data_IF_820731377635
#
_entry.id   IF_820731377635
#
_cell.length_a   1.000
_cell.length_b   1.000
_cell.length_c   1.000
_cell.angle_alpha   90.00
_cell.angle_beta   90.00
_cell.angle_gamma   90.00
#
_symmetry.space_group_name_H-M   'P 1'
#
loop_
_entity.id
_entity.type
_entity.pdbx_description
1 polymer ?
#
# COMPACT_ATOMS: atom_id res chain seq x y z
N UNK A 1 -12.88 20.86 -17.24
CA UNK A 1 -12.03 21.41 -18.26
C UNK A 1 -10.56 21.45 -17.83
N UNK A 2 -9.61 20.50 -18.91
CA UNK A 2 -8.33 21.25 -18.89
C UNK A 2 -8.25 22.40 -18.83
N UNK A 3 -7.13 23.09 -17.84
CA UNK A 3 -6.92 23.88 -17.99
C UNK A 3 -5.23 24.64 -18.18
N UNK A 4 -4.95 26.20 -18.17
CA UNK A 4 -3.51 26.09 -18.81
C UNK A 4 -2.60 25.35 -17.38
N UNK A 5 -2.82 25.82 -16.43
CA UNK A 5 -1.93 25.41 -15.11
C UNK A 5 -1.45 23.56 -15.47
N UNK A 6 -2.66 22.95 -15.88
CA UNK A 6 -2.49 21.57 -15.92
C UNK A 6 -1.37 21.45 -17.42
N UNK A 7 -1.59 21.62 -18.29
CA UNK A 7 -0.46 21.95 -19.53
C UNK A 7 0.75 22.45 -18.95
N UNK A 8 0.91 23.53 -18.14
CA UNK A 8 2.08 23.91 -17.50
C UNK A 8 3.17 22.49 -16.63
N UNK A 9 2.22 21.83 -15.52
CA UNK A 9 2.16 20.86 -14.97
C UNK A 9 3.25 20.03 -15.68
N UNK A 10 2.01 19.50 -17.07
CA UNK A 10 2.62 18.32 -17.70
C UNK A 10 4.24 18.49 -18.31
N UNK A 11 4.09 20.01 -18.88
CA UNK A 11 5.21 20.45 -19.26
C UNK A 11 6.86 20.26 -18.13
N UNK A 12 6.45 20.68 -17.13
CA UNK A 12 7.18 20.73 -15.95
C UNK A 12 7.61 19.37 -15.23
N UNK A 13 6.56 18.74 -15.70
CA UNK A 13 7.07 16.98 -15.07
C UNK A 13 7.90 16.24 -16.15
N UNK A 14 7.91 16.78 -17.62
CA UNK A 14 8.51 15.56 -18.67
C UNK A 14 8.59 17.16 -19.79
N UNK A 15 10.08 17.73 -18.67
CA UNK A 15 10.53 18.86 -19.41
C UNK A 15 11.84 18.26 -20.29
N UNK A 16 12.95 18.06 -19.71
CA UNK A 16 14.05 18.13 -20.88
C UNK A 16 14.54 16.67 -20.44
N UNK A 17 15.48 15.99 -21.11
CA UNK A 17 16.58 14.95 -20.69
C UNK A 17 17.02 14.82 -19.52
N UNK A 18 18.01 16.17 -19.65
CA UNK A 18 18.62 16.30 -18.11
C UNK A 18 18.18 17.36 -17.35
N UNK A 19 17.16 17.66 -17.50
CA UNK A 19 16.66 19.15 -16.20
C UNK A 19 15.53 18.75 -16.30
N UNK A 20 14.92 18.65 -15.13
CA UNK A 20 13.39 18.63 -14.41
C UNK A 20 12.49 19.95 -14.54
N UNK A 21 11.63 20.17 -15.19
CA UNK A 21 11.06 21.63 -14.64
C UNK A 21 10.68 22.28 -13.08
N UNK A 22 10.83 23.49 -13.02
CA UNK A 22 10.83 24.30 -11.91
C UNK A 22 9.52 23.54 -10.90
N UNK A 23 8.23 23.00 -11.19
CA UNK A 23 7.40 22.28 -10.41
C UNK A 23 7.78 20.58 -10.10
N UNK A 24 8.47 20.09 -10.91
CA UNK A 24 9.13 19.04 -10.76
C UNK A 24 10.57 18.61 -10.29
N UNK A 25 10.87 19.72 -10.23
CA UNK A 25 12.05 19.47 -9.36
C UNK A 25 12.01 20.29 -7.83
N UNK A 26 10.55 20.89 -8.04
CA UNK A 26 10.39 21.64 -6.54
C UNK A 26 9.61 20.18 -5.55
N UNK A 27 8.50 19.41 -6.13
CA UNK A 27 7.79 18.03 -6.00
C UNK A 27 9.03 17.36 -5.25
N UNK A 28 10.02 17.10 -5.92
CA UNK A 28 11.57 16.46 -6.15
C UNK A 28 12.03 16.41 -4.10
N UNK A 29 12.35 17.72 -4.31
CA UNK A 29 13.11 18.38 -3.01
C UNK A 29 12.24 18.70 -2.04
N UNK A 30 10.78 18.72 -1.84
CA UNK A 30 10.00 18.68 -0.82
C UNK A 30 10.39 17.10 -0.56
N UNK A 31 9.88 16.14 -1.33
CA UNK A 31 9.96 14.73 -1.07
C UNK A 31 11.33 14.19 0.04
N UNK A 32 12.38 14.65 -0.77
CA UNK A 32 13.53 14.54 -0.57
C UNK A 32 13.45 14.65 1.14
N UNK A 33 13.48 16.42 1.30
CA UNK A 33 13.24 17.00 2.68
C UNK A 33 12.21 15.91 3.69
N UNK A 34 10.53 16.20 3.31
CA UNK A 34 9.76 15.19 4.61
C UNK A 34 10.68 13.87 4.79
N UNK A 35 11.25 13.06 3.73
CA UNK A 35 12.16 11.36 4.22
C UNK A 35 13.07 11.99 5.12
N UNK A 36 14.27 12.80 5.20
CA UNK A 36 15.30 12.93 5.30
C UNK A 36 14.67 13.56 6.94
N UNK A 37 13.55 14.06 7.39
CA UNK A 37 13.18 14.79 8.20
C UNK A 37 12.18 13.98 9.13
N UNK A 38 11.72 12.57 8.56
CA UNK A 38 10.37 12.03 8.83
C UNK A 38 10.65 11.14 10.79
N UNK A 39 12.13 11.96 10.91
CA UNK A 39 12.63 10.91 12.47
C UNK A 39 11.64 12.14 13.25
N UNK A 40 11.59 13.10 12.76
CA UNK A 40 10.75 14.37 14.33
C UNK A 40 9.05 13.87 14.21
N UNK A 41 8.24 13.44 13.12
CA UNK A 41 7.12 13.02 13.28
C UNK A 41 7.18 11.52 13.79
N UNK A 42 8.01 10.43 14.29
CA UNK A 42 7.92 9.53 14.68
C UNK A 42 7.73 9.97 16.32
N UNK A 43 6.41 8.63 16.39
CA UNK A 43 5.84 8.73 18.01
C UNK A 43 7.00 8.53 19.59
N UNK A 44 8.00 8.19 18.77
CA UNK A 44 9.05 7.93 20.30
C UNK A 44 10.13 9.26 20.06
N UNK A 45 9.73 10.11 19.44
CA UNK A 45 10.61 11.47 19.88
C UNK A 45 10.75 12.02 20.97
N UNK A 46 11.06 11.53 22.43
CA UNK A 46 11.73 12.29 23.50
C UNK A 46 12.01 14.26 23.13
N UNK A 47 11.08 14.79 23.37
CA UNK A 47 11.59 16.03 23.12
C UNK A 47 11.46 16.97 21.94
N UNK A 48 9.64 16.78 21.26
CA UNK A 48 9.36 17.17 20.29
C UNK A 48 9.65 18.83 20.48
N UNK A 49 10.47 19.13 19.63
CA UNK A 49 9.89 20.69 18.84
C UNK A 49 8.96 20.75 18.51
N UNK A 50 7.74 21.50 18.76
CA UNK A 50 6.58 21.19 18.22
C UNK A 50 6.35 22.48 17.02
N UNK A 51 7.46 23.04 16.56
CA UNK A 51 7.60 23.82 15.60
C UNK A 51 7.88 23.02 14.35
N UNK A 52 8.99 22.16 14.71
CA UNK A 52 9.61 20.95 13.27
C UNK A 52 8.58 20.14 12.96
N UNK A 53 7.97 19.79 14.41
CA UNK A 53 6.65 18.63 13.53
C UNK A 53 5.35 19.35 12.78
N UNK A 54 4.89 20.85 13.27
CA UNK A 54 4.34 21.94 12.31
C UNK A 54 4.80 21.81 11.10
N UNK A 55 6.38 22.31 11.01
CA UNK A 55 7.07 22.34 9.46
C UNK A 55 6.65 21.23 8.84
N UNK A 56 6.87 20.08 9.28
CA UNK A 56 7.14 18.86 8.72
C UNK A 56 5.33 18.59 8.27
N UNK A 57 4.94 19.07 9.29
CA UNK A 57 2.96 18.39 8.65
C UNK A 57 2.73 19.54 7.54
N UNK A 58 2.81 20.99 8.07
CA UNK A 58 2.76 21.74 6.97
C UNK A 58 3.30 21.48 5.35
N UNK A 59 4.52 21.21 5.50
CA UNK A 59 5.21 21.14 4.36
C UNK A 59 5.01 19.38 3.97
N UNK A 60 4.53 18.17 4.44
CA UNK A 60 3.39 17.02 3.98
C UNK A 60 2.55 17.44 3.30
N UNK A 61 1.45 18.51 4.06
CA UNK A 61 0.23 18.99 3.48
C UNK A 61 0.08 19.47 2.11
N UNK A 62 1.50 20.55 1.82
CA UNK A 62 1.54 21.09 0.55
C UNK A 62 2.00 20.23 -0.26
N UNK A 63 3.18 19.42 -0.24
CA UNK A 63 3.09 18.21 -0.63
C UNK A 63 2.05 17.19 -1.31
N UNK A 64 1.45 16.70 -0.25
CA UNK A 64 -0.39 15.99 -0.56
C UNK A 64 -1.28 17.17 -2.30
N UNK A 65 -0.96 18.53 -1.68
CA UNK A 65 -1.79 19.20 -2.45
C UNK A 65 -1.09 18.79 -4.11
N UNK A 66 0.49 19.21 -4.18
CA UNK A 66 0.54 18.69 -5.52
C UNK A 66 0.81 17.60 -5.86
N UNK A 67 1.08 16.65 -4.96
CA UNK A 67 0.87 15.46 -6.03
C UNK A 67 -1.05 15.08 -6.08
N UNK A 68 -1.87 16.21 -5.87
CA UNK A 68 -3.23 16.24 -5.55
C UNK A 68 -3.29 16.63 -7.07
N UNK A 69 -2.70 17.75 -7.41
CA UNK A 69 -2.97 18.55 -9.06
C UNK A 69 -2.55 17.79 -10.15
N UNK A 70 -1.23 16.93 -10.03
CA UNK A 70 -0.35 15.72 -10.82
C UNK A 70 -1.75 14.77 -11.21
N UNK A 71 -2.69 14.43 -9.81
CA UNK A 71 -3.82 13.25 -10.23
C UNK A 71 -5.30 14.33 -10.61
N UNK A 72 -5.10 15.53 -10.57
CA UNK A 72 -6.38 16.35 -11.21
C UNK A 72 -5.97 16.51 -12.63
N UNK A 73 -4.73 16.41 -12.73
CA UNK A 73 -4.34 16.78 -14.62
C UNK A 73 -4.52 15.40 -15.28
N UNK A 74 -4.45 14.61 -14.57
CA UNK A 74 -4.74 13.39 -15.43
C UNK A 74 -6.27 12.97 -14.84
N UNK A 75 -6.76 13.10 -14.92
CA UNK A 75 -8.33 13.16 -14.61
C UNK A 75 -9.14 13.81 -15.61
N UNK A 76 -8.85 15.16 -16.05
CA UNK A 76 -8.88 16.24 -16.68
C UNK A 76 -8.42 15.81 -18.14
N UNK A 77 -7.17 15.04 -18.23
CA UNK A 77 -6.93 14.97 -19.29
C UNK A 77 -7.43 14.16 -20.16
N UNK A 78 -7.84 12.83 -19.28
CA UNK A 78 -8.80 11.83 -19.33
C UNK A 78 -10.14 11.66 -19.90
N UNK A 79 -10.42 12.71 -19.49
CA UNK A 79 -11.87 13.23 -19.54
C UNK A 79 -12.18 14.48 -20.81
N UNK A 80 -10.89 14.77 -21.52
CA UNK A 80 -11.15 15.37 -22.93
C UNK A 80 -12.17 14.36 -24.00
N UNK A 81 -12.51 15.71 -24.45
CA UNK A 81 -13.78 14.88 -25.49
C UNK A 81 -12.56 14.54 -26.83
N UNK A 82 -11.45 14.94 -27.00
CA UNK A 82 -10.51 14.82 -28.43
C UNK A 82 -9.68 14.10 -27.17
N UNK A 83 -9.41 12.78 -27.23
CA UNK A 83 -8.08 12.06 -26.67
C UNK A 83 -6.96 11.51 -27.48
N UNK A 84 -6.69 12.29 -28.44
CA UNK A 84 -5.70 11.52 -29.60
C UNK A 84 -4.45 12.11 -28.69
N UNK A 85 -4.44 13.40 -28.56
CA UNK A 85 -2.66 13.70 -27.85
C UNK A 85 -2.62 12.88 -26.96
N UNK A 86 -3.85 12.61 -25.56
CA UNK A 86 -3.41 11.74 -24.56
C UNK A 86 -3.05 10.27 -25.05
N UNK A 87 -3.41 9.59 -25.96
CA UNK A 87 -3.29 8.40 -26.22
C UNK A 87 -1.78 8.50 -26.84
N UNK A 88 -1.13 9.17 -27.75
CA UNK A 88 0.34 9.25 -27.77
C UNK A 88 1.19 9.51 -26.36
N UNK A 89 0.71 10.10 -25.31
CA UNK A 89 1.76 9.95 -24.38
C UNK A 89 0.86 9.31 -23.21
N UNK A 90 0.45 8.42 -23.38
CA UNK A 90 -0.71 8.19 -22.03
C UNK A 90 0.09 7.06 -20.89
N UNK A 91 1.05 5.90 -21.34
CA UNK A 91 1.91 5.39 -20.75
C UNK A 91 2.88 6.26 -19.86
N UNK A 92 3.38 7.43 -20.39
CA UNK A 92 4.06 8.41 -19.61
C UNK A 92 3.29 9.24 -18.65
N UNK A 93 2.45 9.90 -19.07
CA UNK A 93 0.82 10.34 -18.23
C UNK A 93 0.42 9.18 -16.94
N UNK A 94 -0.34 7.91 -17.11
CA UNK A 94 0.17 7.47 -16.48
C UNK A 94 1.09 6.80 -15.50
N UNK A 95 2.22 6.46 -15.76
CA UNK A 95 3.28 6.55 -14.70
C UNK A 95 3.27 7.50 -13.84
N UNK A 96 3.49 8.66 -14.25
CA UNK A 96 4.07 9.79 -13.10
C UNK A 96 2.53 9.89 -12.39
N UNK A 97 1.72 9.38 -12.82
CA UNK A 97 0.26 9.65 -11.99
C UNK A 97 0.41 8.41 -10.63
N UNK A 98 0.66 7.34 -11.22
CA UNK A 98 0.78 6.26 -10.67
C UNK A 98 1.81 6.75 -9.24
N UNK A 99 3.04 6.64 -9.87
CA UNK A 99 4.46 6.90 -8.63
C UNK A 99 4.09 8.01 -7.74
N UNK A 100 3.15 9.03 -8.35
CA UNK A 100 3.01 10.18 -7.85
C UNK A 100 1.96 9.60 -6.37
N UNK A 101 0.70 8.96 -6.66
CA UNK A 101 -0.26 8.03 -5.86
C UNK A 101 0.33 7.14 -4.93
N UNK A 102 1.75 6.40 -5.38
CA UNK A 102 2.27 5.48 -4.19
C UNK A 102 3.37 6.55 -3.29
N UNK A 103 3.92 8.01 -4.07
CA UNK A 103 5.02 8.97 -3.32
C UNK A 103 4.10 9.27 -2.32
N UNK A 104 2.83 9.89 -2.47
CA UNK A 104 2.09 10.91 -1.75
C UNK A 104 1.37 9.13 -0.61
N UNK A 105 0.78 8.07 -0.66
CA UNK A 105 0.70 7.27 0.24
C UNK A 105 1.73 7.29 1.12
N UNK A 106 3.01 6.93 0.64
CA UNK A 106 4.05 6.76 1.10
C UNK A 106 4.43 7.99 2.74
N UNK A 107 4.54 8.90 2.16
CA UNK A 107 4.55 10.49 2.84
C UNK A 107 2.97 10.55 3.92
N UNK A 108 1.62 10.18 3.93
CA UNK A 108 1.08 10.30 4.90
C UNK A 108 1.48 8.94 5.90
N UNK A 109 2.23 7.85 5.58
CA UNK A 109 2.82 6.43 6.45
C UNK A 109 3.96 7.14 6.73
N UNK A 110 4.48 8.10 6.60
CA UNK A 110 5.32 8.29 7.14
C UNK A 110 5.26 9.68 8.60
N UNK A 111 3.70 10.13 8.44
CA UNK A 111 3.69 11.08 9.19
C UNK A 111 2.51 10.15 10.28
N UNK A 112 2.47 8.72 10.02
CA UNK A 112 1.48 8.43 11.11
C UNK A 112 1.74 7.03 11.74
N UNK A 113 3.18 6.76 11.39
CA UNK A 113 3.79 5.40 11.85
C UNK A 113 4.18 5.67 13.43
N UNK A 114 3.83 4.55 14.05
CA UNK A 114 4.64 4.18 15.18
C UNK A 114 6.09 4.13 15.69
N UNK A 115 6.85 3.89 15.20
CA UNK A 115 8.08 3.64 14.85
C UNK A 115 8.80 4.21 14.00
N UNK A 116 10.29 4.69 15.29
CA UNK A 116 11.08 6.34 14.83
C UNK A 116 11.99 5.58 13.97
N UNK A 117 12.77 4.51 13.60
CA UNK A 117 13.77 3.62 12.97
C UNK A 117 13.47 3.65 11.40
N UNK A 118 13.11 4.16 10.77
CA UNK A 118 12.76 4.17 9.52
C UNK A 118 14.35 4.24 8.84
N UNK A 119 14.89 2.88 8.07
CA UNK A 119 15.83 2.78 7.54
C UNK A 119 15.85 3.11 6.15
N UNK A 120 16.25 4.32 5.76
CA UNK A 120 16.63 4.87 4.42
C UNK A 120 17.86 4.25 3.66
N UNK A 121 17.93 2.78 3.45
CA UNK A 121 19.22 2.80 2.92
C UNK A 121 19.28 3.21 1.60
N UNK A 122 19.99 4.15 0.99
CA UNK A 122 20.54 4.30 -0.30
C UNK A 122 20.70 3.16 -1.01
N UNK A 123 19.47 2.61 -1.75
CA UNK A 123 19.96 1.37 -2.73
C UNK A 123 21.22 1.42 -3.51
N UNK A 124 21.81 0.45 -3.26
CA UNK A 124 22.67 -0.14 -4.21
C UNK A 124 22.58 -0.61 -5.29
N UNK A 125 21.60 0.31 -6.11
CA UNK A 125 20.62 -0.11 -7.12
C UNK A 125 21.03 0.60 -8.36
N UNK A 126 21.50 -0.31 -9.61
CA UNK A 126 22.78 0.08 -10.34
C UNK A 126 21.74 1.13 -11.01
N UNK A 127 22.13 2.44 -11.91
CA UNK A 127 21.35 3.97 -12.24
C UNK A 127 20.49 3.38 -13.62
N UNK A 128 20.73 2.59 -14.57
CA UNK A 128 19.81 1.45 -15.41
C UNK A 128 18.83 1.16 -15.29
N UNK A 129 18.33 0.46 -13.66
CA UNK A 129 17.70 -0.42 -13.32
C UNK A 129 16.33 0.26 -13.57
N UNK A 130 16.27 1.49 -13.18
CA UNK A 130 14.76 2.83 -13.21
C UNK A 130 14.39 3.20 -14.46
N UNK A 131 13.61 3.46 -15.02
CA UNK A 131 13.01 4.03 -16.32
C UNK A 131 13.80 5.62 -15.74
N UNK A 132 14.00 6.67 -17.05
CA UNK A 132 14.77 7.95 -16.68
C UNK A 132 14.11 8.76 -16.57
N UNK A 133 13.79 9.93 -15.96
CA UNK A 133 12.68 11.16 -15.80
C UNK A 133 13.04 11.39 -14.25
N UNK A 134 11.67 11.94 -13.80
CA UNK A 134 11.38 12.29 -12.84
C UNK A 134 10.78 11.10 -12.07
N UNK A 135 9.58 10.43 -13.05
CA UNK A 135 8.61 9.37 -12.18
C UNK A 135 9.67 8.36 -11.69
N UNK A 136 11.15 8.01 -12.23
CA UNK A 136 12.21 7.20 -11.77
C UNK A 136 13.10 8.18 -10.73
N UNK A 137 13.41 8.78 -10.64
CA UNK A 137 13.63 9.35 -9.36
C UNK A 137 13.12 9.27 -8.09
N UNK A 138 11.34 9.53 -8.50
CA UNK A 138 10.64 9.19 -7.45
C UNK A 138 10.78 7.48 -6.85
N UNK A 139 10.61 6.74 -7.76
CA UNK A 139 10.87 5.05 -7.25
C UNK A 139 11.67 4.70 -6.91
N UNK A 140 13.24 5.49 -6.95
CA UNK A 140 14.43 5.18 -6.16
C UNK A 140 14.46 5.74 -5.20
N UNK A 141 13.74 6.96 -4.65
CA UNK A 141 13.17 7.42 -3.23
C UNK A 141 12.50 6.60 -2.58
N UNK A 142 11.60 5.41 -3.19
CA UNK A 142 11.31 4.63 -2.56
C UNK A 142 11.95 2.99 -1.86
N UNK A 143 11.72 2.67 -0.82
CA UNK A 143 12.87 1.37 -0.09
C UNK A 143 12.31 0.57 -1.11
N UNK A 144 12.56 0.24 -1.60
CA UNK A 144 11.80 -0.82 -2.66
C UNK A 144 13.48 -2.10 -3.14
N UNK A 145 13.68 -3.36 -2.50
CA UNK A 145 14.72 -3.87 -4.02
C UNK A 145 14.08 -5.00 -4.02
N UNK A 146 14.65 -5.33 -5.34
CA UNK A 146 14.11 -7.09 -6.15
C UNK A 146 12.73 -6.92 -6.64
N UNK A 147 11.80 -5.90 -6.16
CA UNK A 147 10.59 -5.79 -6.84
C UNK A 147 9.91 -5.10 -8.35
N UNK A 148 11.46 -4.84 -9.02
CA UNK A 148 11.32 -3.93 -10.19
C UNK A 148 9.80 -3.86 -10.82
N UNK A 149 9.26 -5.33 -10.89
CA UNK A 149 7.92 -5.43 -11.88
C UNK A 149 6.95 -5.37 -11.19
N UNK A 150 6.83 -4.19 -10.15
CA UNK A 150 5.78 -3.82 -9.72
C UNK A 150 5.31 -2.38 -10.01
N UNK A 151 6.63 -2.12 -10.69
CA UNK A 151 6.46 -0.63 -11.49
C UNK A 151 6.77 -0.86 -12.75
N UNK A 152 7.17 -1.90 -13.67
CA UNK A 152 6.68 -2.00 -14.80
C UNK A 152 5.31 -2.54 -14.85
N UNK A 153 4.70 -1.70 -15.55
CA UNK A 153 3.44 -2.17 -16.19
C UNK A 153 3.13 -1.52 -17.53
N UNK A 154 2.02 -2.54 -18.37
CA UNK A 154 2.01 -1.39 -19.62
C UNK A 154 0.47 -0.84 -18.88
N UNK A 155 0.36 0.23 -19.71
CA UNK A 155 -0.59 1.01 -19.07
C UNK A 155 -1.69 0.60 -19.80
N UNK A 156 -2.75 0.79 -18.95
CA UNK A 156 -4.67 -0.27 -19.35
C UNK A 156 -4.54 0.20 -20.71
N UNK A 157 -5.26 -1.25 -21.38
CA UNK A 157 -5.48 -1.08 -22.72
C UNK A 157 -6.53 0.29 -23.04
N UNK A 158 -7.16 0.42 -22.29
CA UNK A 158 -8.87 1.21 -22.50
C UNK A 158 -8.24 2.06 -21.09
N UNK A 159 -7.91 3.50 -21.47
CA UNK A 159 -7.90 4.59 -20.56
C UNK A 159 -9.61 4.52 -19.79
N UNK A 160 -8.88 4.24 -18.50
CA UNK A 160 -9.99 4.42 -17.30
C UNK A 160 -9.90 5.84 -16.68
N UNK A 161 -10.99 6.49 -16.73
CA UNK A 161 -11.25 7.55 -15.42
C UNK A 161 -10.93 7.34 -14.37
N UNK A 162 -11.29 6.09 -13.62
CA UNK A 162 -11.66 5.95 -12.68
C UNK A 162 -10.37 6.19 -11.84
N UNK A 163 -10.69 7.18 -10.54
CA UNK A 163 -9.30 7.39 -9.83
C UNK A 163 -9.18 6.68 -8.20
N UNK A 164 -8.43 5.64 -7.88
CA UNK A 164 -7.79 5.14 -6.92
C UNK A 164 -7.24 5.90 -6.46
N UNK A 165 -7.97 6.02 -4.36
CA UNK A 165 -6.21 6.41 -3.92
C UNK A 165 -5.95 5.32 -2.89
N UNK A 166 -4.84 5.43 -2.94
CA UNK A 166 -4.36 4.34 -1.41
C UNK A 166 -4.01 5.83 -0.33
N UNK A 167 -4.23 5.12 0.92
CA UNK A 167 -4.04 5.37 1.88
C UNK A 167 -4.02 4.68 3.50
N UNK A 168 -2.80 5.38 4.48
CA UNK A 168 -2.76 4.47 5.61
C UNK A 168 -3.98 4.22 5.50
N UNK A 169 -4.59 3.09 6.64
CA UNK A 169 -5.61 2.97 7.36
C UNK A 169 -5.61 3.40 8.56
N UNK A 170 -7.03 3.68 9.05
CA UNK A 170 -7.62 4.28 10.16
C UNK A 170 -8.87 3.53 10.89
N UNK A 171 -8.60 2.90 11.87
CA UNK A 171 -9.31 2.97 13.30
C UNK A 171 -10.98 3.04 13.02
N UNK A 172 -11.17 4.39 12.22
CA UNK A 172 -12.58 4.57 12.02
C UNK A 172 -13.05 3.65 10.76
N UNK A 173 -12.26 2.94 9.89
CA UNK A 173 -12.40 2.34 8.63
C UNK A 173 -12.74 0.80 8.55
N UNK A 174 -12.56 0.46 10.09
CA UNK A 174 -13.01 -0.82 10.51
C UNK A 174 -14.31 -1.88 10.22
N UNK A 175 -15.35 -0.94 10.45
CA UNK A 175 -16.24 -1.59 9.62
C UNK A 175 -16.50 -1.62 8.40
N UNK A 176 -15.73 -0.46 7.64
CA UNK A 176 -16.30 -0.55 6.32
C UNK A 176 -14.86 -1.50 5.18
N UNK A 177 -13.99 -1.54 6.04
CA UNK A 177 -12.71 -2.85 5.67
C UNK A 177 -13.49 -4.37 5.97
N UNK A 178 -13.90 -4.54 7.10
CA UNK A 178 -14.89 -6.13 7.18
C UNK A 178 -15.81 -5.86 6.62
N UNK A 179 -16.45 -4.92 5.81
CA UNK A 179 -17.61 -4.84 4.72
C UNK A 179 -17.31 -5.03 3.64
N UNK A 180 -15.96 -4.69 3.30
CA UNK A 180 -15.26 -5.13 2.04
C UNK A 180 -14.55 -6.16 2.11
N UNK A 181 -13.91 -6.77 3.02
CA UNK A 181 -13.46 -8.21 3.27
C UNK A 181 -14.66 -9.19 3.26
N UNK A 182 -15.95 -8.94 3.39
CA UNK A 182 -16.85 -9.88 3.14
C UNK A 182 -17.33 -9.63 1.80
N UNK A 183 -17.32 -8.67 1.03
CA UNK A 183 -17.96 -8.23 -0.25
C UNK A 183 -16.59 -9.08 -1.30
N UNK A 184 -15.70 -8.96 -1.05
CA UNK A 184 -14.68 -9.87 -1.35
C UNK A 184 -14.63 -11.15 -2.03
N UNK A 185 -15.20 -11.69 -0.73
CA UNK A 185 -15.45 -12.95 -0.30
C UNK A 185 -16.82 -13.40 -1.12
N UNK A 186 -17.72 -12.44 -1.32
CA UNK A 186 -18.98 -12.90 -1.38
C UNK A 186 -19.27 -14.23 -1.72
N UNK A 187 -18.25 -14.53 -3.32
CA UNK A 187 -18.11 -15.63 -4.09
C UNK A 187 -17.09 -16.80 -3.31
N UNK A 188 -16.47 -16.09 -2.90
CA UNK A 188 -15.60 -17.15 -1.79
C UNK A 188 -15.74 -17.48 -0.19
N UNK A 189 -17.23 -17.51 0.04
CA UNK A 189 -17.79 -17.46 1.31
C UNK A 189 -17.76 -19.02 1.75
N UNK A 190 -17.17 -19.64 0.79
CA UNK A 190 -16.82 -21.09 1.59
C UNK A 190 -15.95 -21.84 2.28
N UNK A 191 -15.06 -20.72 2.44
CA UNK A 191 -14.09 -20.94 3.93
C UNK A 191 -13.38 -19.62 3.75
N UNK A 192 -13.48 -19.04 5.24
CA UNK A 192 -12.80 -18.24 5.56
C UNK A 192 -11.79 -19.22 6.64
N UNK A 193 -10.74 -19.38 6.11
CA UNK A 193 -9.71 -20.39 6.49
C UNK A 193 -8.70 -19.65 7.29
N UNK A 194 -8.62 -19.60 8.27
CA UNK A 194 -7.29 -19.31 9.12
C UNK A 194 -7.48 -17.46 9.01
N UNK A 195 -7.81 -16.83 8.19
CA UNK A 195 -8.13 -15.12 7.61
C UNK A 195 -8.91 -14.49 8.51
N UNK A 196 -10.10 -14.60 8.81
CA UNK A 196 -10.92 -13.74 10.16
C UNK A 196 -9.93 -13.62 11.35
N UNK A 197 -9.32 -14.34 11.73
CA UNK A 197 -8.40 -13.90 12.92
C UNK A 197 -6.92 -13.57 12.83
N UNK A 198 -6.55 -13.32 11.62
CA UNK A 198 -5.71 -13.21 11.04
C UNK A 198 -5.57 -11.66 10.82
N UNK A 199 -6.33 -11.40 9.44
CA UNK A 199 -6.76 -10.23 9.28
C UNK A 199 -7.01 -8.99 10.26
N UNK A 200 -7.64 -9.71 11.37
CA UNK A 200 -8.60 -8.68 12.48
C UNK A 200 -7.23 -8.16 13.26
N UNK A 201 -6.48 -9.63 13.70
CA UNK A 201 -5.33 -9.67 14.27
C UNK A 201 -4.25 -8.12 13.71
N UNK A 202 -4.02 -8.01 12.57
CA UNK A 202 -3.04 -7.36 11.49
C UNK A 202 -3.82 -5.87 11.52
N UNK A 203 -5.20 -5.57 11.70
CA UNK A 203 -5.70 -4.88 11.48
C UNK A 203 -6.03 -3.84 13.10
N UNK A 204 -5.91 -4.96 14.05
CA UNK A 204 -5.45 -4.60 15.33
C UNK A 204 -4.21 -4.04 16.09
N UNK A 205 -3.24 -5.26 15.59
CA UNK A 205 -1.84 -4.99 16.63
C UNK A 205 -0.66 -4.42 15.51
N UNK A 206 -0.96 -4.16 14.28
CA UNK A 206 -0.11 -3.80 13.23
C UNK A 206 -0.65 -2.38 12.28
N UNK A 207 -1.37 -1.84 12.62
CA UNK A 207 -1.63 -0.92 11.94
C UNK A 207 -0.95 -0.02 11.17
N UNK A 208 0.08 0.18 11.64
CA UNK A 208 1.49 1.05 10.82
C UNK A 208 1.90 0.31 9.44
N UNK A 209 1.41 -0.88 9.10
CA UNK A 209 1.49 -1.65 8.14
C UNK A 209 0.04 -2.05 7.25
N UNK A 210 -0.91 -1.23 7.60
CA UNK A 210 -2.37 -1.62 6.77
C UNK A 210 -2.39 -0.01 5.73
N UNK A 211 -2.85 -0.24 4.93
CA UNK A 211 -2.94 0.34 3.57
C UNK A 211 -4.58 0.18 3.25
N UNK A 212 -5.41 1.28 2.78
CA UNK A 212 -6.84 0.88 2.54
C UNK A 212 -6.82 1.18 0.54
N UNK A 213 -7.47 0.88 0.01
CA UNK A 213 -7.79 1.46 -1.44
C UNK A 213 -9.10 2.15 -1.23
N UNK A 214 -9.44 3.15 -1.77
CA UNK A 214 -10.41 4.14 -1.98
C UNK A 214 -10.84 4.14 -3.42
N UNK A 215 -12.64 4.02 -3.69
CA UNK A 215 -12.87 4.82 -5.11
C UNK A 215 -13.88 5.89 -4.56
N UNK A 216 -14.47 6.27 -5.47
CA UNK A 216 -15.96 7.23 -4.97
C UNK A 216 -16.69 6.60 -4.76
N UNK A 217 -16.84 4.79 -4.76
CA UNK A 217 -17.83 4.62 -3.81
C UNK A 217 -17.76 3.94 -2.18
N UNK A 218 -16.28 4.12 -2.27
CA UNK A 218 -15.37 4.03 -0.40
C UNK A 218 -14.53 2.55 -0.81
N UNK A 219 -14.18 2.17 0.26
CA UNK A 219 -13.24 1.55 0.58
C UNK A 219 -13.04 -0.18 -0.50
N UNK A 220 -12.21 -0.29 -1.80
CA UNK A 220 -12.49 -1.27 -2.38
C UNK A 220 -11.43 -2.25 -1.89
N UNK A 221 -10.16 -2.14 -1.66
CA UNK A 221 -9.68 -3.22 -1.43
C UNK A 221 -8.46 -2.67 0.10
N UNK A 222 -7.37 -3.73 0.11
CA UNK A 222 -6.73 -3.33 1.56
C UNK A 222 -5.39 -4.34 1.24
N UNK A 223 -4.42 -3.60 1.62
CA UNK A 223 -3.01 -4.30 1.74
C UNK A 223 -2.75 -4.07 3.45
N UNK A 224 -2.49 -5.48 3.92
CA UNK A 224 -1.73 -5.44 5.36
C UNK A 224 -0.86 -6.20 5.64
N UNK A 225 0.19 -6.30 6.43
CA UNK A 225 1.22 -6.73 6.73
C UNK A 225 1.73 -6.56 8.48
N UNK A 226 2.77 -7.09 8.57
CA UNK A 226 3.70 -7.04 9.62
C UNK A 226 5.08 -7.40 9.33
N UNK A 227 5.90 -6.13 10.37
CA UNK A 227 7.53 -6.51 9.69
C UNK A 227 7.93 -7.82 10.06
N UNK A 228 7.48 -8.13 11.51
CA UNK A 228 8.33 -9.67 12.04
C UNK A 228 6.86 -10.29 12.57
N UNK A 229 6.55 -11.50 11.98
CA UNK A 229 5.26 -12.59 12.33
C UNK A 229 5.29 -13.13 14.07
N UNK A 230 6.71 -13.23 14.23
CA UNK A 230 7.35 -14.25 15.96
C UNK A 230 6.36 -13.17 17.00
N UNK A 231 6.63 -12.05 16.65
CA UNK A 231 5.97 -11.03 18.24
C UNK A 231 4.73 -10.64 17.49
N UNK A 232 4.14 -10.37 16.25
CA UNK A 232 2.71 -10.46 16.28
C UNK A 232 2.37 -11.92 16.34
N UNK A 233 2.47 -12.91 16.30
CA UNK A 233 2.24 -14.29 16.65
C UNK A 233 1.74 -14.07 18.18
N UNK A 234 2.68 -14.09 18.83
CA UNK A 234 2.93 -13.75 20.16
C UNK A 234 1.69 -12.90 20.70
N UNK A 235 1.87 -11.47 20.29
CA UNK A 235 0.51 -10.54 20.36
C UNK A 235 -0.58 -11.49 20.58
N UNK A 236 -0.89 -12.08 19.13
CA UNK A 236 -2.73 -12.62 18.86
C UNK A 236 -2.94 -13.55 19.57
N UNK A 237 -1.78 -14.59 20.06
CA UNK A 237 -1.92 -15.59 21.29
C UNK A 237 -2.07 -14.72 22.62
N UNK A 238 -1.64 -13.98 23.08
CA UNK A 238 -1.71 -13.09 24.10
C UNK A 238 -2.86 -12.09 24.43
N UNK A 239 -3.36 -11.49 23.63
CA UNK A 239 -4.65 -10.76 23.49
C UNK A 239 -5.55 -10.95 22.64
N UNK A 240 -5.45 -11.33 21.27
CA UNK A 240 -6.53 -11.12 20.59
C UNK A 240 -7.44 -12.51 20.03
N UNK A 241 -6.40 -13.48 20.36
CA UNK A 241 -7.42 -15.32 20.57
C UNK A 241 -8.02 -15.16 21.59
N UNK A 242 -7.30 -14.63 23.43
CA UNK A 242 -8.70 -14.57 23.89
C UNK A 242 -10.18 -14.07 23.92
N UNK A 243 -9.58 -12.29 23.10
CA UNK A 243 -10.55 -11.80 23.22
C UNK A 243 -11.79 -12.43 21.81
N UNK A 244 -11.55 -12.95 21.29
CA UNK A 244 -12.20 -13.73 20.04
C UNK A 244 -12.90 -15.27 20.50
N UNK A 245 -12.08 -15.57 21.30
CA UNK A 245 -12.76 -16.95 22.50
C UNK A 245 -13.91 -16.07 22.76
N UNK A 246 -13.77 -15.37 23.79
CA UNK A 246 -15.25 -14.78 24.51
C UNK A 246 -16.13 -14.08 23.79
N UNK A 247 -15.70 -13.75 22.19
CA UNK A 247 -16.79 -13.16 21.25
C UNK A 247 -17.27 -14.50 20.99
N UNK A 248 -16.41 -15.91 20.39
CA UNK A 248 -17.14 -16.59 19.55
C UNK A 248 -17.03 -17.85 20.43
N UNK A 249 -18.36 -18.50 21.26
CA UNK A 249 -18.02 -19.73 21.88
C UNK A 249 -17.68 -20.71 20.68
N UNK A 250 -17.12 -22.06 21.71
CA UNK A 250 -16.84 -22.96 20.65
C UNK A 250 -17.73 -23.64 19.93
N UNK A 251 -18.19 -24.08 18.95
CA UNK A 251 -19.29 -24.80 18.42
C UNK A 251 -19.44 -26.33 18.94
N UNK A 252 -20.03 -27.02 18.77
CA UNK A 252 -20.61 -28.46 18.71
C UNK A 252 -20.12 -29.24 17.79
N UNK A 253 -19.05 -30.22 17.72
CA UNK A 253 -18.46 -31.13 17.01
C UNK A 253 -18.85 -31.98 16.35
N UNK A 254 -20.74 -32.00 16.74
CA UNK A 254 -21.54 -33.07 16.14
C UNK A 254 -22.38 -33.23 15.03
N UNK A 255 -22.77 -31.84 14.48
CA UNK A 255 -23.00 -31.36 13.06
C UNK A 255 -21.85 -30.90 11.79
N UNK A 256 -22.40 -30.86 10.59
CA UNK A 256 -21.87 -30.51 9.78
C UNK A 256 -21.76 -28.88 9.91
N UNK A 257 -20.71 -29.14 10.13
CA UNK A 257 -20.16 -27.26 10.61
C UNK A 257 -20.41 -26.21 9.54
N UNK A 258 -21.04 -24.95 9.84
CA UNK A 258 -20.89 -24.13 8.68
C UNK A 258 -19.79 -23.21 8.60
N UNK A 259 -19.42 -22.67 7.53
CA UNK A 259 -18.66 -22.21 7.02
C UNK A 259 -17.79 -21.42 8.16
N UNK A 260 -18.91 -20.56 8.72
CA UNK A 260 -19.08 -19.14 10.19
C UNK A 260 -18.58 -20.71 11.37
N UNK A 261 -19.11 -21.80 11.42
CA UNK A 261 -18.92 -22.51 12.58
C UNK A 261 -17.23 -22.87 12.57
N UNK A 262 -17.10 -23.20 11.58
CA UNK A 262 -15.38 -23.45 11.45
C UNK A 262 -14.62 -22.87 11.34
N UNK A 263 -14.56 -21.26 11.33
CA UNK A 263 -14.09 -19.80 11.59
C UNK A 263 -14.08 -20.02 13.14
N UNK A 264 -15.21 -20.55 14.07
CA UNK A 264 -15.21 -20.11 15.03
C UNK A 264 -14.25 -21.14 15.69
N UNK A 265 -14.10 -22.23 15.29
CA UNK A 265 -13.62 -23.27 15.75
C UNK A 265 -11.74 -23.48 15.59
N UNK A 266 -11.65 -22.18 14.33
CA UNK A 266 -10.35 -22.17 14.76
C UNK A 266 -8.97 -21.14 15.43
N UNK A 267 -9.94 -20.73 15.81
CA UNK A 267 -9.68 -19.50 17.41
C UNK A 267 -9.45 -20.52 18.31
N UNK A 268 -10.01 -21.64 18.18
CA UNK A 268 -9.72 -22.78 19.74
C UNK A 268 -8.90 -23.86 19.23
N UNK A 269 -8.10 -23.91 18.01
CA UNK A 269 -7.34 -24.81 17.38
C UNK A 269 -5.68 -24.07 17.51
N UNK A 270 -4.72 -25.14 18.21
CA UNK A 270 -3.37 -24.78 17.60
C UNK A 270 -2.43 -24.35 16.62
N UNK A 271 -2.44 -23.02 16.74
CA UNK A 271 -1.56 -22.35 15.13
C UNK A 271 -0.55 -23.42 14.71
N UNK A 272 -0.60 -23.53 13.76
CA UNK A 272 0.72 -24.03 13.05
C UNK A 272 1.81 -23.03 13.50
N UNK A 273 3.28 -23.51 13.57
CA UNK A 273 4.62 -22.95 14.43
C UNK A 273 4.83 -22.92 12.64
N UNK A 274 5.42 -21.96 11.93
CA UNK A 274 6.96 -21.68 10.97
C UNK A 274 7.61 -21.94 11.28
N UNK A 275 8.77 -22.42 10.63
CA UNK A 275 10.05 -22.90 11.18
C UNK A 275 10.76 -21.38 11.16
N UNK A 276 11.89 -21.40 11.82
CA UNK A 276 12.42 -20.39 12.48
C UNK A 276 13.68 -20.21 11.02
N UNK A 277 13.88 -21.17 10.31
CA UNK A 277 14.77 -20.57 9.41
C UNK A 277 14.22 -20.39 8.22
N UNK A 278 12.97 -20.58 7.84
CA UNK A 278 11.96 -19.76 7.12
C UNK A 278 12.11 -18.37 7.46
N UNK A 279 11.82 -17.86 8.82
CA UNK A 279 11.12 -16.86 9.05
C UNK A 279 12.67 -15.72 9.53
N UNK A 280 13.51 -16.35 9.34
CA UNK A 280 15.06 -15.38 9.26
C UNK A 280 15.65 -15.04 8.06
N UNK A 281 14.96 -15.41 7.08
CA UNK A 281 14.90 -15.32 5.42
C UNK A 281 13.78 -14.61 5.47
N UNK A 282 12.59 -14.55 5.71
CA UNK A 282 11.16 -13.94 5.30
C UNK A 282 10.37 -13.91 6.82
N UNK A 283 10.83 -12.75 7.45
CA UNK A 283 9.94 -12.35 8.93
C UNK A 283 8.56 -11.92 8.47
N UNK A 284 8.60 -10.92 7.44
CA UNK A 284 7.24 -10.36 7.61
C UNK A 284 6.39 -10.94 7.16
N UNK A 285 4.94 -11.09 7.10
CA UNK A 285 3.42 -11.28 6.79
C UNK A 285 2.99 -10.09 5.92
N UNK A 286 2.31 -10.51 4.63
CA UNK A 286 1.75 -9.69 4.21
C UNK A 286 0.31 -10.59 3.57
N UNK A 287 -0.91 -9.89 3.10
CA UNK A 287 -2.18 -10.02 2.52
C UNK A 287 -2.41 -8.70 2.17
N UNK A 288 -3.27 -9.00 0.49
CA UNK A 288 -3.47 -8.32 -0.38
C UNK A 288 -5.00 -8.99 -0.58
N UNK A 289 -5.94 -7.71 -0.34
CA UNK A 289 -7.23 -8.09 -1.11
C UNK A 289 -7.93 -6.86 -1.80
N UNK A 290 -8.72 -7.43 -2.96
CA UNK A 290 -8.95 -6.15 -3.87
C UNK A 290 -10.29 -6.67 -4.61
N UNK A 291 -11.28 -5.90 -4.18
CA UNK A 291 -12.79 -6.02 -4.30
C UNK A 291 -12.82 -6.32 -6.38
N UNK A 292 -13.33 -7.15 -7.08
CA UNK A 292 -13.25 -7.57 -8.32
C UNK A 292 -13.91 -6.51 -9.33
N UNK A 293 -14.52 -5.47 -8.23
CA UNK A 293 -14.75 -4.16 -9.15
C UNK A 293 -13.65 -3.42 -9.43
N UNK A 294 -12.97 -3.72 -9.01
CA UNK A 294 -11.05 -2.55 -9.34
C UNK A 294 -11.03 -3.85 -10.61
N UNK A 295 -10.95 -3.31 -11.92
CA UNK A 295 -10.35 -4.27 -13.49
C UNK A 295 -8.54 -3.88 -13.47
N UNK A 296 -8.25 -2.82 -12.74
CA UNK A 296 -6.81 -2.18 -12.88
C UNK A 296 -5.69 -2.97 -12.18
N UNK A 297 -4.81 -3.65 -12.56
CA UNK A 297 -4.03 -4.48 -11.98
C UNK A 297 -2.83 -3.45 -11.50
N UNK A 298 -3.08 -2.21 -11.83
CA UNK A 298 -1.67 -1.36 -11.21
C UNK A 298 -1.81 -0.94 -10.32
N UNK A 299 -3.04 -0.57 -9.80
CA UNK A 299 -3.45 -0.74 -8.64
C UNK A 299 -2.93 -1.30 -7.04
N UNK A 300 -3.27 -2.85 -7.70
CA UNK A 300 -3.13 -4.14 -6.81
C UNK A 300 -1.13 -4.10 -6.33
N UNK A 301 -0.62 -3.68 -7.50
CA UNK A 301 0.61 -3.62 -7.81
C UNK A 301 1.37 -2.39 -6.78
N UNK A 302 0.48 -1.64 -7.28
CA UNK A 302 1.26 -0.04 -6.19
C UNK A 302 0.62 -0.14 -4.79
N UNK A 303 -0.60 -0.41 -4.28
CA UNK A 303 -0.40 -1.24 -3.28
C UNK A 303 0.31 -2.29 -2.36
N UNK A 304 0.82 -3.13 -3.23
CA UNK A 304 1.74 -3.84 -2.74
C UNK A 304 3.20 -3.08 -2.54
N UNK A 305 3.18 -2.20 -3.51
CA UNK A 305 4.54 -1.39 -3.74
C UNK A 305 4.63 -0.47 -1.96
N UNK A 306 3.53 0.17 -1.92
CA UNK A 306 3.75 0.98 -0.29
C UNK A 306 3.91 0.08 0.53
N UNK A 307 2.73 -1.02 0.83
CA UNK A 307 2.57 -2.23 1.87
C UNK A 307 4.67 -2.68 1.92
N UNK A 308 5.53 -3.34 1.06
CA UNK A 308 6.78 -3.34 0.98
C UNK A 308 7.78 -2.24 0.55
N UNK A 309 7.37 -1.35 0.50
CA UNK A 309 7.89 0.06 1.08
C UNK A 309 8.05 0.29 2.84
N UNK A 310 7.12 -0.04 3.29
CA UNK A 310 6.90 0.39 4.66
C UNK A 310 7.51 -0.56 5.39
N UNK A 311 7.39 -2.04 4.84
CA UNK A 311 7.98 -2.87 5.86
C UNK A 311 9.46 -3.47 5.67
N UNK A 312 10.46 -2.51 4.56
CA UNK A 312 11.79 -2.34 4.18
C UNK A 312 12.30 -1.47 4.82
N UNK A 313 11.67 -0.10 5.07
CA UNK A 313 11.71 1.03 5.75
C UNK A 313 11.85 0.47 7.31
N UNK A 314 11.06 -0.33 7.55
CA UNK A 314 11.29 -1.22 9.08
C UNK A 314 12.25 -2.21 9.24
N UNK A 315 13.15 -2.27 8.29
CA UNK A 315 14.10 -3.47 8.39
C UNK A 315 13.58 -4.50 8.19
N UNK A 316 12.78 -5.16 7.29
CA UNK A 316 12.43 -6.28 7.04
C UNK A 316 13.48 -6.83 5.89
N UNK A 317 13.48 -8.41 5.87
CA UNK A 317 14.41 -8.69 5.06
C UNK A 317 13.77 -9.41 3.69
N UNK A 318 12.44 -10.08 4.15
CA UNK A 318 11.65 -10.73 2.87
C UNK A 318 10.40 -10.74 3.29
N UNK A 319 9.38 -10.98 2.85
CA UNK A 319 8.40 -11.27 3.04
C UNK A 319 7.72 -12.36 2.30
N UNK A 320 6.37 -12.90 3.41
CA UNK A 320 5.26 -14.05 2.41
C UNK A 320 4.20 -13.43 3.11
N UNK A 321 3.34 -14.81 1.94
CA UNK A 321 2.32 -14.60 1.93
C UNK A 321 1.06 -15.68 2.08
N UNK A 322 0.32 -16.17 2.86
CA UNK A 322 -0.53 -17.74 2.53
C UNK A 322 -1.55 -17.61 1.85
N UNK A 323 -1.21 -18.35 0.76
CA UNK A 323 -2.41 -18.08 -0.72
C UNK A 323 -2.99 -19.53 -0.77
N UNK A 324 -4.04 -19.57 -0.83
CA UNK A 324 -5.07 -20.97 -1.26
C UNK A 324 -4.76 -21.70 -2.35
N UNK A 325 -4.42 -23.11 -2.58
CA UNK A 325 -4.09 -23.49 -3.97
C UNK A 325 -5.42 -23.62 -4.85
N UNK A 326 -6.52 -23.18 -4.32
CA UNK A 326 -7.63 -22.93 -5.75
C UNK A 326 -7.75 -21.59 -5.71
N UNK A 327 -7.02 -20.18 -5.27
CA UNK A 327 -7.12 -18.98 -5.75
C UNK A 327 -6.11 -19.21 -6.64
N UNK A 328 -6.43 -19.05 -8.09
CA UNK A 328 -5.30 -18.99 -9.02
C UNK A 328 -5.13 -17.69 -9.44
N UNK A 329 -6.42 -16.68 -9.11
CA UNK A 329 -6.17 -15.39 -9.43
C UNK A 329 -4.73 -14.49 -8.58
N UNK A 330 -4.70 -15.33 -7.06
CA UNK A 330 -4.03 -14.64 -6.16
C UNK A 330 -2.46 -15.06 -6.46
N UNK A 331 -2.56 -16.65 -6.60
CA UNK A 331 -1.57 -17.24 -7.31
C UNK A 331 -0.59 -16.33 -8.13
N UNK A 332 -1.36 -16.41 -8.99
CA UNK A 332 -0.97 -15.76 -10.85
C UNK A 332 -0.49 -14.09 -10.67
N UNK A 333 -1.31 -13.34 -9.50
CA UNK A 333 -1.14 -12.23 -8.96
C UNK A 333 0.68 -12.24 -8.64
N UNK A 334 0.91 -13.03 -7.11
CA UNK A 334 1.81 -13.13 -6.66
C UNK A 334 3.25 -13.96 -6.94
N UNK A 335 2.94 -14.42 -8.13
CA UNK A 335 4.24 -15.66 -8.96
C UNK A 335 4.91 -14.23 -10.12
N UNK A 336 3.92 -12.87 -10.27
CA UNK A 336 4.07 -12.21 -11.31
C UNK A 336 5.31 -10.67 -10.44
N UNK A 337 5.35 -10.76 -9.23
CA UNK A 337 6.24 -9.58 -8.31
C UNK A 337 7.50 -10.41 -7.84
N UNK A 338 7.85 -11.41 -8.09
CA UNK A 338 9.02 -11.94 -7.90
C UNK A 338 8.82 -13.17 -6.54
#
# INVERSE_FOLDING_TARGET
PVTLEDLQLLADLFYLPYEHGPKGAQMLREFQWLRANSSVVSVNCKGKDAEKVKEWRNRAAKFEEMCSLVMGMFTRLSNCANRTILYDMYSYVWDIKSIMSMVKSFVQWLGCRSQSSAQFLSGDQEPWAFRGGLAGEFQRLLPIDGANDLFFQPPPLTPTSKVYTIRPYFPKDEVTAFDTCHCCCKEICSALTLEGGLVGGLLTLSLDYCFVLEDEDGICGYALGTVDVTPFIKKCKMSWIPFMQEKYTKPNSDKELSEAEKIMLSFHEEQEVLPESFLANFPSLIKIDIHKKVTDPSVAKSMMACLLSSLKANGSRGAFCEVRPDDKRILEFYSKLG
#
